data_IF_430417863345
#
_entry.id   IF_430417863345
#
_cell.length_a   1.000
_cell.length_b   1.000
_cell.length_c   1.000
_cell.angle_alpha   90.00
_cell.angle_beta   90.00
_cell.angle_gamma   90.00
#
_symmetry.space_group_name_H-M   'P 1'
#
loop_
_entity.id
_entity.type
_entity.pdbx_description
1 polymer ?
#
# COMPACT_ATOMS: atom_id res chain seq x y z
N UNK A 1 15.46 29.66 18.82
CA UNK A 1 15.87 28.92 17.38
C UNK A 1 14.95 29.63 16.59
N UNK A 2 14.92 30.15 15.54
CA UNK A 2 13.66 30.63 14.94
C UNK A 2 12.77 29.63 14.40
N UNK A 3 11.73 29.46 14.55
CA UNK A 3 11.05 28.24 14.09
C UNK A 3 11.18 28.55 12.49
N UNK A 4 11.40 27.71 11.60
CA UNK A 4 11.21 27.40 10.89
C UNK A 4 10.36 27.22 9.86
N UNK A 5 9.88 27.56 8.56
CA UNK A 5 8.34 27.81 8.04
C UNK A 5 8.64 26.84 6.59
N UNK A 6 7.78 26.63 6.49
CA UNK A 6 7.21 26.13 5.24
C UNK A 6 7.67 27.22 3.99
N UNK A 7 8.45 27.23 2.81
CA UNK A 7 7.98 28.45 1.97
C UNK A 7 7.89 28.27 0.85
N UNK A 8 7.44 26.56 0.30
CA UNK A 8 7.40 26.19 -1.34
C UNK A 8 6.81 24.72 -0.71
N UNK A 9 5.73 24.33 -1.79
CA UNK A 9 5.27 23.28 -2.09
C UNK A 9 5.63 23.06 -3.91
N UNK A 10 6.17 21.44 -3.55
CA UNK A 10 6.29 21.35 -5.39
C UNK A 10 5.63 19.83 -5.28
N UNK A 11 4.74 20.16 -6.60
CA UNK A 11 4.18 18.67 -6.67
C UNK A 11 4.37 18.13 -8.23
N UNK A 12 4.68 16.91 -8.29
CA UNK A 12 5.52 16.29 -9.44
C UNK A 12 4.31 14.88 -9.42
N UNK A 13 3.27 14.96 -10.80
CA UNK A 13 3.33 13.62 -11.33
C UNK A 13 4.10 12.37 -11.98
N UNK A 14 4.61 11.80 -11.69
CA UNK A 14 5.86 10.83 -12.36
C UNK A 14 4.44 9.65 -12.79
N UNK A 15 4.03 10.03 -14.12
CA UNK A 15 3.60 8.64 -14.82
C UNK A 15 4.81 8.01 -15.57
N UNK A 16 4.72 6.80 -15.49
CA UNK A 16 5.44 5.93 -15.99
C UNK A 16 4.82 4.96 -16.99
N UNK A 17 4.72 5.13 -18.43
CA UNK A 17 4.42 4.07 -19.27
C UNK A 17 5.30 3.29 -20.05
N UNK A 18 6.69 3.25 -18.67
CA UNK A 18 8.04 2.51 -18.74
C UNK A 18 8.03 1.73 -17.66
N UNK A 19 7.79 2.07 -16.32
CA UNK A 19 7.44 1.85 -14.92
C UNK A 19 6.92 0.47 -14.95
N UNK A 20 5.79 0.97 -15.48
CA UNK A 20 4.60 -0.82 -15.62
C UNK A 20 5.29 -1.28 -16.70
N UNK A 21 6.11 -2.38 -16.56
CA UNK A 21 6.55 -3.11 -17.58
C UNK A 21 5.14 -3.22 -18.30
N UNK A 22 5.35 -3.56 -19.68
CA UNK A 22 4.81 -3.86 -20.78
C UNK A 22 2.90 -3.74 -20.01
N UNK A 23 2.05 -2.86 -20.20
CA UNK A 23 0.82 -3.15 -19.91
C UNK A 23 -0.09 -4.33 -20.21
N UNK A 24 0.27 -4.88 -18.60
CA UNK A 24 -0.26 -6.27 -18.52
C UNK A 24 -0.47 -7.04 -19.64
N UNK A 25 0.29 -7.86 -20.50
CA UNK A 25 -0.45 -8.85 -21.32
C UNK A 25 -1.68 -8.74 -21.30
N UNK A 26 -3.11 -8.71 -21.79
CA UNK A 26 -4.13 -9.25 -21.76
C UNK A 26 -4.51 -10.81 -21.66
N UNK A 27 -3.37 -11.28 -22.38
CA UNK A 27 -3.33 -12.64 -22.36
C UNK A 27 -2.75 -13.52 -20.90
N UNK A 28 -1.65 -12.16 -20.12
CA UNK A 28 -1.35 -12.96 -18.79
C UNK A 28 -1.17 -11.85 -18.09
N UNK A 29 -0.88 -12.10 -16.86
CA UNK A 29 -1.66 -12.33 -15.47
C UNK A 29 -2.56 -11.32 -15.56
N UNK A 30 -4.00 -11.59 -14.56
CA UNK A 30 -5.00 -10.95 -14.29
C UNK A 30 -5.27 -11.20 -12.58
N UNK A 31 -5.81 -10.05 -12.28
CA UNK A 31 -6.65 -10.34 -10.96
C UNK A 31 -7.70 -10.12 -10.92
N UNK A 32 -8.86 -10.34 -9.87
CA UNK A 32 -9.92 -10.21 -9.87
C UNK A 32 -10.29 -8.65 -9.14
N UNK A 33 -10.53 -8.27 -9.73
CA UNK A 33 -11.03 -6.44 -9.42
C UNK A 33 -12.38 -6.49 -9.31
N UNK A 34 -12.92 -5.02 -8.71
CA UNK A 34 -14.76 -4.82 -8.42
C UNK A 34 -14.87 -5.07 -10.13
N UNK A 35 -14.34 -4.21 -11.13
CA UNK A 35 -14.94 -4.51 -12.60
C UNK A 35 -14.80 -5.43 -12.93
N UNK A 36 -14.36 -6.43 -12.29
CA UNK A 36 -14.61 -7.95 -13.10
C UNK A 36 -16.32 -8.69 -13.06
N UNK A 37 -16.88 -7.96 -11.93
CA UNK A 37 -18.46 -7.98 -12.14
C UNK A 37 -19.16 -7.72 -13.05
N UNK A 38 -18.41 -7.12 -14.51
CA UNK A 38 -19.07 -6.63 -15.84
C UNK A 38 -18.27 -7.89 -16.64
N UNK A 39 -18.99 -8.49 -16.98
CA UNK A 39 -18.59 -9.49 -17.94
C UNK A 39 -17.56 -8.81 -19.56
N UNK A 40 -17.78 -7.77 -19.62
CA UNK A 40 -17.37 -7.21 -20.84
C UNK A 40 -16.15 -6.42 -20.21
N UNK A 41 -16.06 -6.21 -19.14
CA UNK A 41 -14.59 -5.82 -18.41
C UNK A 41 -13.46 -6.93 -18.93
N UNK A 42 -13.58 -8.13 -18.96
CA UNK A 42 -12.63 -9.00 -19.03
C UNK A 42 -12.00 -9.18 -20.14
N UNK A 43 -12.39 -8.55 -21.26
CA UNK A 43 -12.10 -8.42 -22.56
C UNK A 43 -11.37 -7.48 -22.95
N UNK A 44 -11.43 -6.02 -21.90
CA UNK A 44 -10.31 -5.01 -21.64
C UNK A 44 -9.92 -4.40 -20.73
N UNK A 45 -8.88 -5.57 -20.17
CA UNK A 45 -8.11 -5.65 -19.10
C UNK A 45 -6.91 -4.29 -19.05
N UNK A 46 -6.75 -3.93 -20.18
CA UNK A 46 -5.77 -2.44 -20.38
C UNK A 46 -6.78 -0.98 -20.22
N UNK A 47 -7.83 -0.93 -19.72
CA UNK A 47 -8.67 0.04 -19.56
C UNK A 47 -8.97 0.22 -18.00
N UNK A 48 -8.44 -0.93 -17.64
CA UNK A 48 -8.86 -0.82 -16.10
C UNK A 48 -7.32 -0.51 -14.92
N UNK A 49 -6.27 -1.07 -16.19
CA UNK A 49 -5.15 -1.14 -15.59
C UNK A 49 -4.38 0.70 -15.65
N UNK A 50 -4.94 1.21 -15.83
CA UNK A 50 -4.96 2.87 -15.39
C UNK A 50 -3.62 2.78 -15.67
N UNK A 51 -2.40 4.07 -15.93
CA UNK A 51 -1.37 4.59 -15.80
C UNK A 51 -0.90 4.61 -14.58
N UNK A 52 -0.08 3.58 -14.13
CA UNK A 52 0.04 3.30 -13.17
C UNK A 52 1.26 4.81 -13.00
N UNK A 53 1.78 4.95 -11.25
CA UNK A 53 2.34 6.05 -11.21
C UNK A 53 2.19 6.78 -9.91
N UNK A 54 3.41 7.79 -9.42
CA UNK A 54 2.79 8.26 -8.65
C UNK A 54 3.02 9.88 -8.17
N UNK A 55 2.51 10.44 -6.88
CA UNK A 55 2.28 11.86 -7.45
C UNK A 55 3.57 12.18 -5.76
N UNK A 56 4.69 12.64 -6.14
CA UNK A 56 5.69 13.05 -5.29
C UNK A 56 5.45 14.56 -4.82
N UNK A 57 5.40 14.82 -3.64
CA UNK A 57 5.20 15.88 -2.63
C UNK A 57 6.66 16.24 -2.14
N UNK A 58 7.43 17.19 -2.46
CA UNK A 58 8.47 18.49 -2.10
C UNK A 58 8.34 19.49 -1.04
N UNK A 59 8.66 19.62 -0.27
CA UNK A 59 8.78 20.88 0.93
C UNK A 59 9.91 21.44 1.64
N UNK A 60 9.89 22.51 0.66
CA UNK A 60 10.72 22.99 1.49
C UNK A 60 10.40 24.40 2.51
N UNK A 61 11.51 23.90 3.23
CA UNK A 61 11.65 25.56 4.71
C UNK A 61 12.67 26.57 4.03
N UNK A 62 12.17 28.04 4.78
CA UNK A 62 13.18 28.92 5.10
C UNK A 62 14.83 28.72 5.27
N UNK A 63 14.66 27.74 6.08
CA UNK A 63 16.74 27.22 6.56
C UNK A 63 16.93 26.33 4.72
N UNK A 64 16.25 25.70 4.07
CA UNK A 64 16.53 25.47 3.03
C UNK A 64 16.56 23.75 3.14
N UNK A 65 15.60 22.99 4.32
CA UNK A 65 15.30 21.53 4.30
C UNK A 65 14.11 21.63 3.44
N UNK A 66 14.57 20.37 2.83
CA UNK A 66 13.75 19.72 1.92
C UNK A 66 13.00 18.28 1.75
N UNK A 67 11.90 18.35 2.23
CA UNK A 67 11.21 17.01 2.46
C UNK A 67 10.34 16.43 1.71
N UNK A 68 10.10 14.66 1.91
CA UNK A 68 10.12 14.38 0.62
C UNK A 68 8.53 13.66 1.09
N UNK A 69 7.71 13.40 0.19
CA UNK A 69 6.53 12.20 0.53
C UNK A 69 5.67 12.03 -0.76
N UNK A 70 5.11 11.05 -1.01
CA UNK A 70 4.33 10.51 -1.51
C UNK A 70 2.68 10.66 -1.23
N UNK A 71 1.70 10.37 -2.59
CA UNK A 71 0.46 9.85 -1.69
C UNK A 71 -0.05 8.79 -3.00
N UNK A 72 0.85 7.72 -3.15
CA UNK A 72 0.62 6.73 -3.78
C UNK A 72 0.22 7.01 -5.16
N UNK A 73 -0.76 6.17 -5.86
CA UNK A 73 -1.30 6.07 -7.16
C UNK A 73 -0.88 7.58 -7.45
N UNK A 74 -0.99 7.64 -9.12
CA UNK A 74 -1.03 8.83 -9.85
C UNK A 74 -2.21 9.22 -10.48
N UNK A 75 -2.69 10.68 -9.98
CA UNK A 75 -4.29 11.37 -10.33
C UNK A 75 -4.29 12.96 -10.12
N UNK A 76 -4.00 13.29 -11.46
CA UNK A 76 -3.99 14.15 -11.36
C UNK A 76 -5.11 15.50 -10.42
N UNK A 77 -5.97 14.99 -10.25
CA UNK A 77 -6.65 15.78 -9.01
C UNK A 77 -5.97 15.74 -7.72
N UNK A 78 -5.29 15.05 -7.55
CA UNK A 78 -4.04 14.97 -5.67
C UNK A 78 -3.36 15.99 -6.11
N UNK A 79 -3.01 16.61 -7.09
CA UNK A 79 -1.80 17.30 -7.52
C UNK A 79 -2.63 18.86 -7.58
N UNK A 80 -3.97 18.96 -8.08
CA UNK A 80 -4.35 19.93 -7.71
C UNK A 80 -5.02 20.41 -6.75
N UNK A 81 -5.68 19.01 -5.67
CA UNK A 81 -5.80 19.27 -4.65
C UNK A 81 -4.88 20.50 -3.71
N UNK A 82 -3.21 19.43 -3.76
CA UNK A 82 -2.50 19.84 -3.37
C UNK A 82 -2.21 21.90 -3.67
N UNK A 83 -1.78 22.09 -4.87
CA UNK A 83 -1.69 23.33 -5.51
C UNK A 83 -2.56 24.42 -5.28
N UNK A 84 -3.94 24.46 -5.59
CA UNK A 84 -4.83 24.78 -5.37
C UNK A 84 -5.82 25.27 -4.16
N UNK A 85 -5.67 23.85 -3.52
CA UNK A 85 -6.66 23.91 -2.03
C UNK A 85 -5.56 24.09 -0.55
N UNK A 86 -4.58 23.36 -0.82
CA UNK A 86 -3.73 22.93 0.49
C UNK A 86 -2.76 23.85 0.94
N UNK A 87 -1.94 24.03 -0.66
CA UNK A 87 -0.92 25.16 -0.52
C UNK A 87 -0.92 26.10 0.29
N UNK A 88 -1.70 27.30 0.08
CA UNK A 88 -1.91 28.16 1.00
C UNK A 88 -1.97 27.99 2.46
N UNK A 89 -2.92 27.24 2.85
CA UNK A 89 -2.84 26.28 3.83
C UNK A 89 -1.61 25.91 4.96
N UNK A 90 -0.53 25.47 4.39
CA UNK A 90 0.73 25.15 4.76
C UNK A 90 1.60 25.80 4.93
N UNK A 91 2.03 26.79 3.80
CA UNK A 91 2.75 27.83 3.76
C UNK A 91 2.81 28.86 4.65
N UNK A 92 4.14 28.98 5.02
CA UNK A 92 4.14 30.00 6.37
C UNK A 92 3.77 29.27 7.52
N UNK A 93 3.67 27.89 7.83
CA UNK A 93 3.63 27.15 9.31
C UNK A 93 4.74 26.19 9.16
N UNK A 94 5.03 26.46 10.69
CA UNK A 94 5.92 25.34 10.99
C UNK A 94 6.00 24.20 10.94
N UNK A 95 6.87 23.69 10.28
CA UNK A 95 6.56 22.07 9.63
C UNK A 95 6.16 21.17 10.93
N UNK A 96 6.96 21.52 12.28
CA UNK A 96 6.88 20.83 13.18
C UNK A 96 5.61 20.10 14.04
N UNK A 97 4.56 21.24 13.93
CA UNK A 97 3.14 21.33 14.09
C UNK A 97 2.46 20.38 13.34
N UNK A 98 2.69 19.43 12.81
CA UNK A 98 1.97 18.25 12.23
C UNK A 98 0.76 17.54 12.41
N UNK A 99 0.20 18.35 13.62
CA UNK A 99 -1.58 17.68 14.03
C UNK A 99 -2.47 18.79 13.55
N UNK A 100 -1.54 20.23 13.85
CA UNK A 100 -2.02 21.19 13.39
C UNK A 100 -2.73 21.10 11.93
N UNK A 101 -1.68 21.24 11.15
CA UNK A 101 -1.79 21.47 9.31
C UNK A 101 -2.49 19.90 9.06
N UNK A 102 -2.34 18.98 9.54
CA UNK A 102 -3.08 17.98 9.52
C UNK A 102 -4.56 18.03 9.77
N UNK A 103 -4.95 18.73 10.85
CA UNK A 103 -6.26 19.13 11.31
C UNK A 103 -6.94 19.79 10.40
N UNK A 104 -6.12 21.05 9.86
CA UNK A 104 -6.38 22.20 8.86
C UNK A 104 -6.85 21.55 7.53
N UNK A 105 -5.74 20.93 7.05
CA UNK A 105 -6.43 20.31 5.69
C UNK A 105 -7.75 19.75 5.97
N UNK A 106 -7.63 18.56 6.47
CA UNK A 106 -9.02 17.52 7.12
C UNK A 106 -10.29 18.18 7.09
N UNK A 107 -10.39 19.43 7.84
CA UNK A 107 -11.08 20.51 7.95
C UNK A 107 -11.91 20.96 6.79
N UNK A 108 -10.50 21.65 6.19
CA UNK A 108 -10.82 22.72 4.91
C UNK A 108 -11.41 22.13 3.89
N UNK A 109 -11.00 20.50 3.38
CA UNK A 109 -11.23 19.50 2.87
C UNK A 109 -12.99 18.84 3.18
N UNK A 110 -13.67 18.84 4.11
CA UNK A 110 -14.39 18.25 4.69
C UNK A 110 -15.97 18.21 3.72
N UNK A 111 -15.60 18.79 3.04
CA UNK A 111 -16.84 19.18 2.31
C UNK A 111 -16.73 17.98 1.20
N UNK A 112 -15.90 18.02 0.48
CA UNK A 112 -15.67 17.38 -0.88
C UNK A 112 -14.36 16.25 -0.71
N UNK A 113 -13.97 15.65 0.77
CA UNK A 113 -12.73 14.92 0.75
C UNK A 113 -12.52 14.03 1.72
N UNK A 114 -13.64 13.43 2.50
CA UNK A 114 -13.43 12.68 3.53
C UNK A 114 -12.82 11.60 2.94
N UNK A 115 -13.01 11.27 2.18
CA UNK A 115 -11.78 10.17 1.69
C UNK A 115 -11.58 10.09 0.38
N UNK A 116 -10.80 9.26 0.03
CA UNK A 116 -10.24 9.22 -1.19
C UNK A 116 -8.98 10.30 -1.48
N UNK A 117 -9.20 11.09 -2.78
CA UNK A 117 -7.97 11.73 -3.48
C UNK A 117 -7.39 12.60 -2.33
N UNK A 118 -8.52 13.03 -1.51
CA UNK A 118 -7.74 14.33 -0.33
C UNK A 118 -7.10 14.38 0.89
N UNK A 119 -7.76 12.69 0.72
CA UNK A 119 -6.78 12.51 2.18
C UNK A 119 -5.13 11.71 1.69
N UNK A 120 -5.13 11.16 0.05
CA UNK A 120 -4.25 11.31 -0.25
C UNK A 120 -3.14 12.07 -0.23
N UNK A 121 -4.28 13.21 -0.64
CA UNK A 121 -2.87 14.64 -0.94
C UNK A 121 -2.87 14.73 0.40
N UNK A 122 -3.36 14.83 1.52
CA UNK A 122 -2.77 15.48 2.55
C UNK A 122 -1.68 14.42 3.17
N UNK A 123 -1.95 13.01 2.90
CA UNK A 123 -0.50 11.99 3.14
C UNK A 123 0.51 12.62 2.53
N UNK A 124 0.70 12.98 1.21
CA UNK A 124 1.68 13.41 0.75
C UNK A 124 2.30 14.43 1.33
N UNK A 125 1.64 15.45 1.76
CA UNK A 125 2.13 16.70 2.60
C UNK A 125 2.74 16.31 3.89
N UNK A 126 1.85 15.25 4.55
CA UNK A 126 2.28 14.99 6.05
C UNK A 126 3.88 14.00 6.15
N UNK A 127 3.95 13.12 4.97
CA UNK A 127 5.15 12.17 4.87
C UNK A 127 6.11 13.24 4.68
N UNK A 128 5.93 14.45 3.67
CA UNK A 128 7.02 15.56 3.75
C UNK A 128 7.28 15.88 4.99
N UNK A 129 6.56 16.30 5.92
CA UNK A 129 6.37 17.45 7.27
C UNK A 129 7.40 16.31 7.92
N UNK A 130 6.93 14.90 8.04
CA UNK A 130 8.08 13.94 8.99
C UNK A 130 9.46 13.77 8.56
N UNK A 131 9.30 14.14 7.02
CA UNK A 131 10.88 14.10 6.67
C UNK A 131 11.33 14.85 6.91
N UNK A 132 11.28 16.31 6.97
CA UNK A 132 11.62 17.47 7.13
C UNK A 132 12.11 17.76 8.96
N UNK A 133 10.91 16.75 9.73
CA UNK A 133 11.63 16.53 10.92
C UNK A 133 12.90 16.12 11.20
N UNK A 134 12.98 14.81 10.72
CA UNK A 134 14.02 14.07 10.94
C UNK A 134 14.93 14.56 10.53
N UNK A 135 15.09 15.09 9.28
CA UNK A 135 16.05 15.93 9.18
C UNK A 135 16.35 17.03 9.30
N UNK A 136 15.61 18.03 10.26
CA UNK A 136 16.28 18.88 11.57
C UNK A 136 16.69 18.39 12.60
N UNK A 137 16.48 17.55 12.87
CA UNK A 137 16.88 16.83 14.20
C UNK A 137 17.99 15.66 13.80
N UNK A 138 18.14 15.94 12.67
CA UNK A 138 19.22 14.46 12.24
C UNK A 138 19.24 13.50 13.19
N UNK A 139 18.24 13.08 12.83
CA UNK A 139 17.64 11.80 13.45
C UNK A 139 16.53 10.73 12.36
N UNK A 140 16.23 9.57 12.35
CA UNK A 140 15.20 9.05 11.30
C UNK A 140 13.99 8.74 11.85
N UNK A 141 13.16 8.97 10.84
CA UNK A 141 11.57 9.26 11.45
C UNK A 141 11.23 8.12 12.77
N UNK A 142 11.70 6.77 12.17
CA UNK A 142 11.55 6.13 13.54
C UNK A 142 11.74 6.41 14.78
N UNK A 143 12.63 7.11 15.24
CA UNK A 143 13.23 7.45 16.50
C UNK A 143 12.15 8.85 17.17
N UNK A 144 11.59 9.38 16.02
CA UNK A 144 10.82 10.52 16.42
C UNK A 144 9.51 9.48 16.81
N UNK A 145 9.27 8.36 16.24
CA UNK A 145 7.87 7.59 16.26
C UNK A 145 8.48 6.60 17.83
N UNK A 146 9.46 6.71 18.45
CA UNK A 146 9.34 6.16 19.52
C UNK A 146 10.91 5.05 19.64
N UNK A 147 11.36 5.09 18.41
CA UNK A 147 12.39 4.12 18.10
C UNK A 147 12.53 2.82 17.67
N UNK A 148 13.03 2.02 17.09
CA UNK A 148 13.50 0.55 16.96
C UNK A 148 12.77 -0.21 17.92
N UNK A 149 12.05 -1.17 17.60
CA UNK A 149 11.57 -2.31 18.12
C UNK A 149 12.34 -3.56 17.75
N UNK A 150 13.00 -3.79 16.36
CA UNK A 150 13.71 -4.66 16.16
C UNK A 150 14.49 -4.11 14.97
N UNK A 151 16.10 -4.97 14.56
CA UNK A 151 16.81 -4.46 13.75
C UNK A 151 16.56 -4.85 12.22
N UNK A 152 15.53 -5.67 11.93
CA UNK A 152 15.01 -6.64 11.04
C UNK A 152 14.04 -6.97 10.81
N UNK A 153 12.84 -7.41 9.85
CA UNK A 153 11.47 -7.83 9.78
C UNK A 153 11.48 -8.47 8.84
N UNK A 154 10.64 -9.58 8.87
CA UNK A 154 10.27 -10.59 7.68
C UNK A 154 9.27 -9.48 6.82
N UNK A 155 9.62 -10.20 5.62
CA UNK A 155 8.96 -9.70 4.50
C UNK A 155 8.25 -10.49 3.61
N UNK A 156 7.04 -10.58 3.32
CA UNK A 156 6.24 -11.68 2.16
C UNK A 156 6.48 -10.71 0.70
N UNK A 157 6.47 -12.06 -0.33
CA UNK A 157 6.66 -11.43 -1.70
C UNK A 157 5.16 -11.30 -1.77
N UNK A 158 4.71 -10.38 -2.39
CA UNK A 158 3.22 -9.51 -3.09
C UNK A 158 3.63 -9.52 -4.23
N UNK A 159 3.35 -9.93 -5.28
CA UNK A 159 3.69 -10.31 -6.57
C UNK A 159 2.75 -11.33 -7.75
N UNK A 160 2.83 -12.84 -6.89
CA UNK A 160 1.85 -13.41 -7.21
C UNK A 160 0.54 -13.13 -8.21
N UNK A 161 0.73 -12.82 -9.84
CA UNK A 161 -0.93 -12.85 -10.03
C UNK A 161 -1.20 -14.29 -10.80
N UNK A 162 -2.77 -13.93 -10.96
CA UNK A 162 -3.57 -15.24 -11.60
C UNK A 162 -2.86 -15.87 -12.72
N UNK A 163 -2.15 -16.80 -13.01
CA UNK A 163 -1.91 -16.98 -14.68
C UNK A 163 -2.54 -18.56 -15.13
N UNK A 164 -2.69 -18.65 -16.12
CA UNK A 164 -3.45 -19.78 -17.28
C UNK A 164 -2.85 -21.15 -16.74
N UNK A 165 -1.19 -20.70 -17.17
CA UNK A 165 -0.24 -21.68 -17.02
C UNK A 165 0.05 -21.93 -15.03
N UNK A 166 -0.30 -22.66 -14.84
CA UNK A 166 -0.12 -23.11 -13.37
C UNK A 166 1.33 -23.86 -12.88
N UNK A 167 2.05 -23.76 -13.94
CA UNK A 167 3.17 -24.81 -13.99
C UNK A 167 4.64 -23.07 -13.80
N UNK A 168 4.12 -22.16 -14.47
CA UNK A 168 4.61 -20.68 -14.59
C UNK A 168 4.53 -20.61 -13.21
N UNK A 169 3.13 -20.45 -12.60
CA UNK A 169 3.00 -19.90 -11.22
C UNK A 169 3.46 -20.91 -10.26
N UNK A 170 3.63 -22.04 -10.44
CA UNK A 170 4.70 -22.95 -9.15
C UNK A 170 6.32 -22.37 -9.67
N UNK A 171 6.66 -22.18 -10.65
CA UNK A 171 7.68 -22.02 -11.11
C UNK A 171 8.35 -20.18 -10.55
N UNK A 172 7.37 -19.41 -10.46
CA UNK A 172 7.47 -17.73 -9.86
C UNK A 172 7.69 -18.21 -8.26
N UNK A 173 6.63 -19.10 -7.82
CA UNK A 173 6.87 -19.72 -6.29
C UNK A 173 7.90 -19.73 -5.65
N UNK A 174 8.45 -21.07 -6.24
CA UNK A 174 9.32 -20.99 -6.57
C UNK A 174 10.84 -20.87 -6.05
N UNK A 175 10.86 -19.79 -7.03
CA UNK A 175 11.98 -18.57 -7.44
C UNK A 175 12.09 -17.99 -6.32
N UNK A 176 10.66 -17.01 -6.10
CA UNK A 176 11.08 -16.39 -4.23
C UNK A 176 11.05 -16.88 -3.41
N UNK A 177 11.01 -18.82 -2.71
CA UNK A 177 11.19 -19.96 -1.64
C UNK A 177 12.75 -19.26 -1.69
N UNK A 178 13.75 -19.78 -3.47
CA UNK A 178 14.94 -19.71 -3.41
C UNK A 178 15.74 -18.58 -2.99
N UNK A 179 14.97 -17.44 -3.16
CA UNK A 179 15.63 -16.14 -2.50
C UNK A 179 15.38 -15.86 -0.78
N UNK A 180 15.12 -16.83 -0.22
CA UNK A 180 14.68 -17.20 0.74
C UNK A 180 13.47 -16.26 1.32
N UNK A 181 12.27 -15.82 0.37
CA UNK A 181 11.17 -15.73 1.34
C UNK A 181 10.14 -17.20 1.59
N UNK A 182 9.93 -17.13 2.97
CA UNK A 182 9.31 -17.51 4.06
C UNK A 182 7.65 -17.39 3.73
N UNK A 183 6.87 -16.26 3.22
CA UNK A 183 5.76 -15.37 3.18
C UNK A 183 5.54 -15.36 1.67
N UNK A 184 4.23 -15.96 1.15
CA UNK A 184 4.13 -15.12 -0.31
C UNK A 184 2.15 -14.67 -0.54
N UNK A 185 2.03 -13.80 -1.20
CA UNK A 185 0.85 -13.95 -1.53
C UNK A 185 0.32 -13.86 -2.74
N UNK A 186 -0.78 -14.87 -2.86
CA UNK A 186 -0.97 -14.74 -4.52
C UNK A 186 -2.57 -14.36 -4.71
N UNK A 187 -2.37 -13.77 -5.91
CA UNK A 187 -4.15 -12.74 -6.06
C UNK A 187 -4.64 -13.85 -6.89
N UNK A 188 -6.00 -13.78 -6.23
CA UNK A 188 -7.30 -14.30 -7.20
C UNK A 188 -7.51 -13.65 -8.36
N UNK A 189 -8.09 -14.79 -9.58
CA UNK A 189 -8.25 -14.21 -11.17
C UNK A 189 -10.01 -14.34 -11.30
N UNK A 190 -10.86 -14.69 -10.27
CA UNK A 190 -11.97 -14.73 -10.70
C UNK A 190 -12.88 -13.93 -9.23
N UNK A 191 -14.01 -14.26 -9.50
CA UNK A 191 -14.65 -13.38 -8.85
C UNK A 191 -16.83 -14.09 -9.08
N UNK A 192 -17.79 -13.41 -8.73
CA UNK A 192 -19.14 -14.19 -8.48
C UNK A 192 -19.08 -14.43 -9.75
N UNK A 193 -19.17 -13.55 -10.92
CA UNK A 193 -19.26 -13.66 -12.34
C UNK A 193 -18.89 -14.54 -13.35
N UNK A 194 -17.67 -15.09 -12.39
CA UNK A 194 -17.20 -16.94 -13.20
C UNK A 194 -18.08 -17.82 -12.54
N UNK A 195 -18.92 -17.70 -11.86
CA UNK A 195 -19.57 -19.31 -11.23
C UNK A 195 -18.85 -20.33 -10.40
N UNK A 196 -19.43 -21.31 -10.89
CA UNK A 196 -18.43 -22.57 -10.18
C UNK A 196 -17.23 -22.81 -11.07
N UNK A 197 -17.04 -22.16 -11.98
CA UNK A 197 -15.69 -22.42 -12.70
C UNK A 197 -14.82 -21.66 -12.57
N UNK A 198 -15.19 -19.98 -12.17
CA UNK A 198 -13.96 -19.41 -11.37
C UNK A 198 -13.88 -19.98 -9.75
N UNK A 199 -14.72 -19.98 -9.12
CA UNK A 199 -14.31 -20.74 -7.85
C UNK A 199 -13.52 -21.86 -8.39
N UNK A 200 -13.59 -22.80 -9.09
CA UNK A 200 -12.70 -23.89 -9.50
C UNK A 200 -11.32 -23.59 -9.72
N UNK A 201 -11.27 -22.36 -10.49
CA UNK A 201 -9.91 -21.15 -11.07
C UNK A 201 -9.24 -20.86 -10.09
N UNK A 202 -9.76 -20.21 -9.23
CA UNK A 202 -9.49 -19.97 -7.46
C UNK A 202 -8.60 -20.89 -6.98
N UNK A 203 -9.07 -22.03 -6.79
CA UNK A 203 -8.96 -23.36 -5.69
C UNK A 203 -7.64 -23.94 -6.59
N UNK A 204 -7.40 -23.90 -8.10
CA UNK A 204 -6.32 -24.10 -8.49
C UNK A 204 -5.37 -23.64 -8.90
N UNK A 205 -5.41 -22.16 -8.22
CA UNK A 205 -4.28 -21.24 -8.29
C UNK A 205 -3.56 -21.10 -6.96
N UNK A 206 -4.49 -21.51 -6.40
CA UNK A 206 -4.22 -22.10 -4.22
C UNK A 206 -3.03 -23.17 -4.32
N UNK A 207 -3.95 -24.29 -4.78
CA UNK A 207 -3.41 -25.42 -4.75
C UNK A 207 -2.27 -25.55 -5.64
N UNK A 208 -2.05 -25.21 -7.04
CA UNK A 208 -0.99 -25.15 -7.53
C UNK A 208 0.51 -24.16 -6.69
N UNK A 209 0.37 -22.82 -5.81
CA UNK A 209 1.42 -22.49 -5.18
C UNK A 209 1.28 -23.44 -3.66
N UNK A 210 0.61 -24.32 -3.09
CA UNK A 210 0.72 -25.16 -1.99
C UNK A 210 1.66 -25.95 -2.32
N UNK A 211 1.28 -26.42 -3.42
CA UNK A 211 2.12 -28.05 -4.25
C UNK A 211 3.35 -27.65 -4.32
N UNK A 212 3.60 -26.41 -4.79
CA UNK A 212 5.44 -26.08 -5.28
C UNK A 212 5.94 -25.83 -4.16
N UNK A 213 5.69 -25.18 -2.89
CA UNK A 213 6.09 -24.63 -2.14
C UNK A 213 5.93 -25.26 -0.05
N UNK A 214 5.09 -26.19 0.01
CA UNK A 214 4.91 -27.31 0.46
C UNK A 214 4.38 -26.71 1.93
N UNK A 215 4.21 -26.81 3.24
CA UNK A 215 3.56 -26.32 4.03
C UNK A 215 4.09 -25.36 5.05
N UNK A 216 5.76 -25.57 4.96
CA UNK A 216 6.60 -24.20 6.17
C UNK A 216 6.39 -23.06 5.54
N UNK A 217 6.28 -22.86 3.92
CA UNK A 217 6.04 -21.56 3.12
C UNK A 217 4.45 -21.23 3.86
N UNK A 218 4.07 -19.61 4.33
CA UNK A 218 3.18 -19.28 4.66
C UNK A 218 2.07 -18.46 3.14
N UNK A 219 1.13 -18.88 2.68
CA UNK A 219 0.41 -18.54 1.63
C UNK A 219 -0.83 -17.23 2.18
N UNK A 220 -0.85 -16.50 1.68
CA UNK A 220 -1.90 -15.91 1.71
C UNK A 220 -2.19 -15.47 0.35
N UNK A 221 -3.48 -14.73 0.31
CA UNK A 221 -4.19 -14.38 -0.86
C UNK A 221 -4.74 -13.37 -0.99
N UNK A 222 -5.11 -12.54 -2.06
CA UNK A 222 -5.79 -11.62 -2.08
C UNK A 222 -6.92 -11.29 -3.69
N UNK A 223 -7.94 -10.69 -3.17
CA UNK A 223 -8.89 -10.51 -3.80
C UNK A 223 -9.45 -9.29 -4.14
N UNK A 224 -8.51 -8.39 -4.05
CA UNK A 224 -8.81 -7.07 -4.35
C UNK A 224 -10.34 -6.76 -4.78
N UNK A 225 -11.18 -6.59 -3.50
CA UNK A 225 -12.54 -6.05 -3.73
C UNK A 225 -13.09 -6.54 -5.00
N UNK A 226 -12.75 -7.73 -5.36
CA UNK A 226 -13.74 -8.68 -6.56
C UNK A 226 -14.37 -9.39 -6.06
N UNK A 227 -14.96 -10.01 -4.78
CA UNK A 227 -16.09 -10.57 -4.35
C UNK A 227 -17.29 -9.83 -3.73
N UNK A 228 -18.24 -10.62 -3.41
CA UNK A 228 -19.42 -10.32 -2.53
C UNK A 228 -19.60 -11.39 -1.40
N UNK A 229 -20.23 -11.43 -0.37
CA UNK A 229 -20.01 -11.88 0.70
C UNK A 229 -20.54 -13.57 1.37
N UNK A 230 -21.31 -13.36 0.23
CA UNK A 230 -21.78 -15.26 -0.47
C UNK A 230 -21.00 -15.73 -0.59
N UNK A 231 -20.11 -14.97 -2.23
CA UNK A 231 -19.05 -15.95 -3.15
C UNK A 231 -17.49 -15.94 -1.59
N UNK A 232 -17.81 -15.30 -1.20
CA UNK A 232 -16.81 -14.67 0.04
C UNK A 232 -16.15 -15.69 0.86
N UNK A 233 -17.63 -16.48 1.54
CA UNK A 233 -18.06 -17.13 2.60
C UNK A 233 -18.04 -18.60 1.68
N UNK A 234 -18.45 -18.78 0.73
CA UNK A 234 -17.87 -20.26 -0.14
C UNK A 234 -16.81 -20.20 -0.54
N UNK A 235 -15.53 -19.28 -0.97
CA UNK A 235 -14.51 -19.31 -1.50
C UNK A 235 -13.54 -19.54 0.03
N UNK A 236 -13.57 -18.88 0.62
CA UNK A 236 -12.98 -19.12 2.35
C UNK A 236 -13.42 -20.80 3.10
N UNK A 237 -14.10 -21.49 3.05
CA UNK A 237 -14.51 -22.63 3.06
C UNK A 237 -14.42 -23.38 2.28
N UNK A 238 -14.06 -23.53 0.70
CA UNK A 238 -13.33 -24.19 0.05
C UNK A 238 -11.85 -24.66 -0.17
N UNK A 239 -11.30 -23.09 0.64
CA UNK A 239 -9.43 -22.66 0.51
C UNK A 239 -9.13 -23.67 2.21
N UNK A 240 -10.09 -24.06 3.20
CA UNK A 240 -9.45 -23.86 4.51
C UNK A 240 -8.47 -25.59 4.20
N UNK A 241 -8.58 -26.44 3.03
CA UNK A 241 -7.49 -27.56 3.24
C UNK A 241 -6.38 -26.88 2.95
N UNK A 242 -5.65 -25.28 2.09
CA UNK A 242 -5.19 -25.15 2.02
C UNK A 242 -4.33 -24.02 2.84
N UNK A 243 -4.46 -23.96 4.31
CA UNK A 243 -3.73 -23.42 5.39
C UNK A 243 -3.14 -21.87 5.08
N UNK A 244 -4.46 -20.72 4.00
CA UNK A 244 -3.75 -19.45 3.62
C UNK A 244 -3.75 -18.69 5.15
N UNK A 245 -2.74 -18.17 4.77
CA UNK A 245 -2.46 -17.08 6.28
C UNK A 245 -3.70 -16.18 6.71
N UNK A 246 -3.60 -15.49 5.26
CA UNK A 246 -5.23 -14.88 5.40
C UNK A 246 -5.71 -14.68 3.80
N UNK A 247 -7.07 -14.23 3.47
CA UNK A 247 -7.79 -13.66 2.75
C UNK A 247 -7.60 -11.96 2.90
N UNK A 248 -6.93 -11.34 1.59
CA UNK A 248 -7.41 -10.02 1.57
C UNK A 248 -8.52 -9.24 0.86
N UNK A 249 -8.81 -8.43 1.08
CA UNK A 249 -9.81 -7.41 0.42
C UNK A 249 -10.82 -8.18 -0.30
N UNK A 250 -11.53 -9.03 0.15
CA UNK A 250 -12.71 -9.84 0.10
C UNK A 250 -13.85 -9.35 -0.77
N UNK A 251 -14.70 -8.24 0.22
CA UNK A 251 -15.16 -7.59 -0.60
C UNK A 251 -14.94 -5.46 -0.21
N UNK A 252 -15.92 -4.66 -1.10
CA UNK A 252 -15.99 -3.44 -1.58
C UNK A 252 -15.58 -2.99 0.41
N UNK A 253 -14.60 -1.55 0.28
CA UNK A 253 -14.47 -1.40 1.58
C UNK A 253 -15.32 -0.79 2.17
N UNK A 254 -16.21 -0.47 1.81
CA UNK A 254 -17.59 0.62 2.48
C UNK A 254 -18.80 -0.73 3.16
N UNK A 255 -18.79 -1.94 2.82
CA UNK A 255 -19.03 -3.24 3.72
C UNK A 255 -18.60 -3.41 4.33
N UNK A 256 -18.23 -2.52 5.48
CA UNK A 256 -18.09 -3.26 7.19
C UNK A 256 -18.77 -4.22 7.33
N UNK A 257 -19.88 -4.07 7.78
CA UNK A 257 -21.09 -5.46 7.92
C UNK A 257 -20.79 -6.42 7.62
N UNK A 258 -20.49 -6.75 6.00
CA UNK A 258 -20.13 -7.63 5.74
C UNK A 258 -18.64 -8.30 5.85
N UNK A 259 -17.67 -7.11 6.22
CA UNK A 259 -16.49 -7.99 6.55
C UNK A 259 -17.09 -8.82 8.35
N UNK A 260 -17.62 -7.57 8.92
CA UNK A 260 -17.75 -8.20 10.36
C UNK A 260 -18.64 -9.76 10.48
N UNK A 261 -19.66 -9.75 9.03
CA UNK A 261 -20.04 -11.28 9.29
C UNK A 261 -18.78 -12.21 8.32
N UNK A 262 -18.13 -11.52 7.93
CA UNK A 262 -17.10 -12.82 6.87
C UNK A 262 -16.22 -13.47 8.54
N UNK A 263 -15.85 -12.31 9.18
CA UNK A 263 -15.02 -12.34 9.82
C UNK A 263 -15.53 -13.19 10.99
N UNK A 264 -16.20 -13.20 11.28
CA UNK A 264 -17.33 -13.97 12.47
C UNK A 264 -17.46 -15.57 12.34
N UNK A 265 -17.24 -15.78 10.36
CA UNK A 265 -17.83 -17.51 9.99
C UNK A 265 -16.62 -17.72 9.42
N UNK A 266 -15.41 -17.14 9.06
CA UNK A 266 -14.10 -17.81 8.64
C UNK A 266 -13.36 -18.57 9.36
N UNK A 267 -12.74 -19.76 9.43
CA UNK A 267 -11.53 -20.08 9.78
C UNK A 267 -10.09 -19.23 9.39
N UNK A 268 -9.98 -18.83 8.74
CA UNK A 268 -8.96 -18.37 8.13
C UNK A 268 -9.44 -16.84 8.18
N UNK A 269 -7.91 -16.18 8.75
CA UNK A 269 -7.74 -14.74 9.06
C UNK A 269 -8.03 -13.72 7.85
N UNK A 270 -9.14 -12.95 7.80
CA UNK A 270 -9.72 -11.83 6.91
C UNK A 270 -8.49 -10.79 6.94
N UNK A 271 -8.07 -9.59 5.61
CA UNK A 271 -7.22 -8.72 6.15
C UNK A 271 -7.60 -7.82 5.08
N UNK A 272 -7.97 -6.58 5.47
CA UNK A 272 -7.95 -5.52 4.80
C UNK A 272 -7.93 -4.28 5.27
N UNK A 273 -7.85 -2.87 4.37
CA UNK A 273 -7.62 -2.05 4.96
C UNK A 273 -6.80 -1.05 4.12
N UNK A 274 -6.24 -1.30 2.87
CA UNK A 274 -6.18 -0.36 2.14
C UNK A 274 -6.87 0.41 1.42
N UNK A 275 -7.84 0.20 1.17
CA UNK A 275 -8.89 1.23 0.74
C UNK A 275 -9.64 2.08 1.68
N UNK A 276 -9.10 1.55 2.77
CA UNK A 276 -9.59 2.93 4.32
C UNK A 276 -9.40 3.92 4.64
N UNK A 277 -9.70 4.80 4.50
CA UNK A 277 -9.53 6.11 4.73
C UNK A 277 -9.19 6.83 6.69
N UNK A 278 -8.03 7.05 7.16
CA UNK A 278 -8.34 8.15 8.46
C UNK A 278 -8.80 7.06 9.27
N UNK A 279 -8.49 7.29 10.56
CA UNK A 279 -8.89 6.59 12.02
C UNK A 279 -10.31 6.19 11.74
N UNK A 280 -11.21 7.40 11.67
CA UNK A 280 -12.57 6.75 11.75
C UNK A 280 -12.94 5.83 10.56
N UNK A 281 -12.64 5.50 9.63
CA UNK A 281 -12.86 4.32 9.01
C UNK A 281 -12.27 3.03 9.79
N UNK A 282 -11.23 3.34 10.34
CA UNK A 282 -10.47 1.87 11.21
C UNK A 282 -10.84 1.52 12.30
N UNK A 283 -11.77 3.12 13.33
CA UNK A 283 -12.25 2.61 14.18
C UNK A 283 -13.82 1.46 14.52
N UNK A 284 -14.28 2.10 12.77
CA UNK A 284 -15.52 1.53 12.68
C UNK A 284 -15.37 -0.05 12.20
N UNK A 285 -14.36 -0.69 11.51
CA UNK A 285 -13.35 -1.70 11.21
C UNK A 285 -12.84 -2.78 12.41
N UNK A 286 -12.70 -1.71 13.57
CA UNK A 286 -12.15 -2.13 14.66
C UNK A 286 -13.49 -2.32 15.62
N UNK A 287 -14.25 -1.45 15.96
CA UNK A 287 -15.34 -1.80 16.80
C UNK A 287 -16.05 -2.77 16.45
N UNK A 288 -16.23 -3.18 15.17
CA UNK A 288 -17.45 -4.01 14.43
C UNK A 288 -16.72 -5.46 14.43
N UNK A 289 -15.54 -5.64 14.88
CA UNK A 289 -14.84 -6.83 14.50
C UNK A 289 -14.85 -7.26 12.90
N UNK A 290 -14.17 -6.30 12.05
CA UNK A 290 -14.62 -6.56 10.88
C UNK A 290 -12.97 -6.74 9.82
N UNK A 291 -11.96 -7.38 10.72
CA UNK A 291 -10.98 -7.65 10.27
C UNK A 291 -9.75 -8.27 11.21
N UNK A 292 -8.88 -9.19 11.09
CA UNK A 292 -8.26 -9.86 11.99
C UNK A 292 -7.06 -9.11 11.49
N UNK A 293 -6.43 -8.61 10.67
CA UNK A 293 -4.78 -7.68 10.29
C UNK A 293 -5.50 -6.80 9.52
N UNK A 294 -5.34 -5.49 9.47
CA UNK A 294 -5.78 -4.21 9.40
C UNK A 294 -4.08 -4.01 8.84
N UNK A 295 -4.54 -3.47 7.22
CA UNK A 295 -3.85 -3.22 6.14
C UNK A 295 -3.78 -1.81 5.61
N UNK A 296 -3.48 -0.45 6.34
CA UNK A 296 -3.49 0.75 6.22
C UNK A 296 -2.35 1.04 5.34
N UNK A 297 -2.74 1.77 4.25
CA UNK A 297 -2.02 2.58 3.08
C UNK A 297 -1.54 3.52 3.44
N UNK A 298 -0.01 4.41 4.19
CA UNK A 298 0.24 5.56 4.70
C UNK A 298 0.28 6.66 3.54
N UNK A 299 0.25 6.36 2.36
CA UNK A 299 0.04 7.46 1.21
C UNK A 299 -1.53 7.57 0.83
N UNK A 300 -2.64 7.06 1.49
CA UNK A 300 -3.66 6.81 1.49
C UNK A 300 -4.41 7.04 2.59
N UNK A 301 -4.01 6.58 3.83
CA UNK A 301 -4.71 7.09 5.02
C UNK A 301 -4.54 8.42 5.74
N UNK A 302 -3.85 9.27 5.37
CA UNK A 302 -3.70 10.64 5.84
C UNK A 302 -2.36 10.93 6.47
N UNK A 303 -1.37 9.98 6.04
CA UNK A 303 0.04 9.97 6.27
C UNK A 303 0.60 9.39 7.42
N UNK A 304 1.76 9.62 7.85
CA UNK A 304 2.32 9.19 9.41
C UNK A 304 1.88 9.34 10.68
N UNK A 305 0.93 10.75 10.81
CA UNK A 305 0.40 11.50 11.61
C UNK A 305 -1.00 10.76 11.67
N UNK A 306 -1.28 10.23 10.88
CA UNK A 306 -2.80 9.60 10.90
C UNK A 306 -2.12 8.25 11.18
N UNK A 307 -1.46 7.53 10.31
CA UNK A 307 -1.32 6.44 10.81
C UNK A 307 -1.33 5.63 12.06
N UNK A 308 0.05 6.47 12.61
CA UNK A 308 0.30 6.16 14.10
C UNK A 308 -0.91 5.89 15.36
N UNK A 309 -1.76 6.87 14.77
CA UNK A 309 -3.23 6.80 15.80
C UNK A 309 -4.00 5.25 15.52
N UNK A 310 -3.44 4.93 14.31
CA UNK A 310 -4.65 3.70 13.80
C UNK A 310 -3.70 2.21 14.71
N UNK A 311 -2.68 2.69 14.36
CA UNK A 311 -1.54 1.80 15.31
C UNK A 311 -1.83 1.16 16.82
N UNK A 312 -2.47 2.85 16.93
CA UNK A 312 -2.06 2.53 19.07
C UNK A 312 -3.70 2.14 18.95
N UNK A 313 -4.72 2.35 18.08
CA UNK A 313 -6.33 1.51 18.01
C UNK A 313 -6.01 0.22 17.89
N UNK A 314 -5.36 -0.15 17.36
CA UNK A 314 -5.26 -1.65 16.21
C UNK A 314 -4.56 -2.30 17.88
N UNK A 315 -3.60 -1.84 18.38
CA UNK A 315 -2.56 -2.10 19.55
C UNK A 315 -3.81 -2.47 20.89
N UNK A 316 -4.73 -1.71 21.19
CA UNK A 316 -5.41 -1.40 22.57
C UNK A 316 -6.34 -2.99 21.96
N UNK A 317 -6.30 -3.20 21.25
CA UNK A 317 -7.21 -4.80 21.04
C UNK A 317 -6.46 -5.73 20.35
N UNK A 318 -5.19 -6.03 20.46
CA UNK A 318 -4.06 -6.67 20.12
C UNK A 318 -4.03 -7.12 18.75
N UNK A 319 -5.08 -6.25 17.85
CA UNK A 319 -4.41 -6.79 16.10
C UNK A 319 -3.04 -6.28 15.48
N UNK A 320 -2.56 -7.06 14.80
CA UNK A 320 -1.73 -6.86 13.87
C UNK A 320 -1.65 -6.08 13.03
N UNK A 321 -0.93 -4.94 12.48
CA UNK A 321 -1.14 -4.24 11.22
C UNK A 321 0.11 -4.28 10.25
N UNK A 322 -0.40 -4.82 9.60
CA UNK A 322 0.77 -5.28 8.24
C UNK A 322 -0.14 -4.24 7.16
N UNK A 323 0.97 -2.92 7.03
CA UNK A 323 0.46 -1.63 6.23
C UNK A 323 0.94 -2.36 4.61
N UNK A 324 -0.30 -1.73 3.77
CA UNK A 324 -0.15 -2.13 2.25
C UNK A 324 1.17 -0.97 1.91
N UNK A 325 1.74 -2.09 0.79
CA UNK A 325 2.77 -1.44 0.06
C UNK A 325 4.16 -1.44 0.57
N UNK A 326 5.47 -1.13 0.10
CA UNK A 326 6.78 -1.32 0.21
C UNK A 326 7.63 -0.26 0.29
N UNK A 327 6.77 1.13 0.47
CA UNK A 327 7.06 1.90 0.51
C UNK A 327 8.08 2.57 2.22
N UNK A 328 9.57 3.13 1.79
CA UNK A 328 9.98 3.46 2.97
C UNK A 328 9.02 4.45 4.23
N UNK A 329 8.27 5.49 3.64
CA UNK A 329 7.70 5.87 5.09
C UNK A 329 7.12 4.49 5.78
N UNK A 330 6.44 3.53 4.85
CA UNK A 330 5.62 2.70 5.53
C UNK A 330 6.76 1.71 6.43
N UNK A 331 7.76 2.13 6.25
CA UNK A 331 8.79 1.17 7.17
C UNK A 331 9.25 1.89 8.31
N UNK A 332 9.20 2.92 8.94
CA UNK A 332 9.41 3.87 9.58
C UNK A 332 8.47 3.18 10.78
N UNK A 333 7.05 3.53 10.46
CA UNK A 333 5.79 3.01 11.45
C UNK A 333 6.33 1.22 11.75
N UNK A 334 6.51 0.31 10.71
CA UNK A 334 6.73 -1.38 10.68
C UNK A 334 8.17 -1.07 11.33
N UNK A 335 8.80 -0.38 11.87
CA UNK A 335 10.26 -0.92 12.72
C UNK A 335 10.07 -0.11 13.98
N UNK A 336 8.78 1.08 14.23
CA UNK A 336 8.69 1.56 15.75
C UNK A 336 7.41 1.10 16.27
N UNK A 337 6.41 0.03 15.75
CA UNK A 337 5.44 -0.64 16.10
C UNK A 337 6.00 -1.63 16.86
N UNK A 338 5.22 -2.14 17.71
CA UNK A 338 5.58 -3.33 18.01
C UNK A 338 4.75 -4.47 17.35
N UNK A 339 3.37 -4.36 17.20
CA UNK A 339 1.42 -4.85 16.68
C UNK A 339 2.28 -5.27 15.20
N UNK A 340 3.60 -4.70 14.54
CA UNK A 340 3.43 -5.21 13.18
C UNK A 340 4.08 -6.49 13.20
N UNK A 341 3.95 -7.65 13.10
CA UNK A 341 4.94 -8.97 12.93
C UNK A 341 5.65 -9.69 11.86
N UNK A 342 5.02 -8.66 10.46
CA UNK A 342 5.84 -8.87 9.12
C UNK A 342 5.24 -7.96 8.29
N UNK A 343 6.14 -7.03 7.21
CA UNK A 343 5.36 -6.32 6.25
C UNK A 343 5.36 -6.66 4.87
N UNK A 344 4.73 -6.28 3.91
CA UNK A 344 4.57 -6.42 2.21
C UNK A 344 6.06 -5.79 2.14
N UNK A 345 6.23 -6.39 0.59
CA UNK A 345 7.26 -6.33 -0.05
C UNK A 345 6.84 -7.31 -1.54
N UNK A 346 7.25 -5.63 -2.97
CA UNK A 346 7.17 -5.99 -4.10
C UNK A 346 8.37 -6.82 -4.39
N UNK A 347 8.87 -7.65 -4.79
CA UNK A 347 9.82 -8.13 -5.36
C UNK A 347 10.17 -8.11 -7.03
N UNK A 348 11.08 -7.40 -7.63
CA UNK A 348 10.95 -7.45 -8.57
C UNK A 348 10.54 -8.29 -9.67
N UNK A 349 10.20 -8.13 -10.58
CA UNK A 349 9.29 -9.60 -11.40
C UNK A 349 10.37 -10.19 -11.77
N UNK A 350 10.44 -11.28 -12.01
CA UNK A 350 11.17 -12.66 -12.56
C UNK A 350 11.82 -12.09 -13.85
N UNK A 351 11.04 -11.77 -15.16
CA UNK A 351 11.69 -10.87 -16.12
C UNK A 351 12.48 -9.89 -16.19
N UNK A 352 12.69 -9.40 -15.04
CA UNK A 352 13.25 -8.00 -15.09
C UNK A 352 12.66 -6.73 -15.15
N UNK A 353 11.48 -6.80 -15.17
CA UNK A 353 10.46 -5.57 -14.71
C UNK A 353 10.77 -5.18 -13.63
N UNK A 354 10.59 -3.79 -13.34
CA UNK A 354 11.65 -2.60 -12.26
C UNK A 354 10.02 -2.91 -11.19
N UNK A 355 10.59 -2.95 -10.28
CA UNK A 355 9.52 -2.00 -9.05
C UNK A 355 9.86 -0.80 -9.01
N UNK A 356 9.28 -0.11 -9.70
CA UNK A 356 9.55 1.67 -10.14
C UNK A 356 9.34 2.57 -8.91
N UNK A 357 8.71 2.52 -7.56
CA UNK A 357 8.42 3.13 -6.84
C UNK A 357 10.18 3.32 -5.98
N UNK A 358 11.01 2.37 -6.24
CA UNK A 358 12.42 2.23 -5.55
C UNK A 358 13.44 2.99 -6.51
N UNK A 359 12.95 2.77 -7.85
CA UNK A 359 13.86 3.38 -8.74
C UNK A 359 13.81 5.06 -8.90
N UNK A 360 12.64 5.70 -8.14
CA UNK A 360 12.34 7.18 -7.96
C UNK A 360 13.93 7.67 -6.78
N UNK A 361 14.30 7.06 -5.78
CA UNK A 361 15.24 7.23 -4.99
C UNK A 361 16.19 6.32 -4.93
N UNK A 362 17.23 7.05 -4.41
CA UNK A 362 18.55 6.50 -3.50
C UNK A 362 18.11 6.16 -1.93
N UNK A 363 19.05 4.83 -1.42
CA UNK A 363 18.84 4.46 -0.19
C UNK A 363 17.68 3.49 0.25
N UNK A 364 16.99 2.80 -0.69
CA UNK A 364 16.07 1.43 -0.78
C UNK A 364 17.45 0.71 0.04
N UNK A 365 16.20 -0.04 1.29
CA UNK A 365 16.65 -0.90 1.67
C UNK A 365 16.50 -2.48 0.69
N UNK A 366 17.42 -2.38 1.26
CA UNK A 366 17.49 -4.75 0.55
C UNK A 366 17.07 -5.77 1.42
N UNK A 367 16.13 -6.50 0.96
CA UNK A 367 15.49 -7.89 1.62
C UNK A 367 16.94 -8.50 1.19
N UNK A 368 16.90 -9.33 2.12
CA UNK A 368 17.85 -10.34 2.15
C UNK A 368 17.44 -11.58 3.11
N UNK A 369 17.22 -12.69 2.57
CA UNK A 369 16.61 -14.38 3.16
C UNK A 369 15.21 -13.58 3.43
N UNK A 370 14.55 -13.18 2.62
CA UNK A 370 13.10 -12.58 3.48
C UNK A 370 13.02 -11.77 4.27
N UNK A 371 13.83 -11.30 4.81
CA UNK A 371 14.23 -9.98 5.80
C UNK A 371 14.22 -8.44 5.42
N UNK A 372 14.26 -7.44 5.56
CA UNK A 372 14.19 -6.13 5.38
C UNK A 372 15.10 -5.55 6.69
N UNK A 373 15.94 -4.58 6.62
CA UNK A 373 16.37 -3.51 7.36
C UNK A 373 16.37 -2.11 6.85
N UNK A 374 16.55 -0.59 8.29
CA UNK A 374 16.37 0.21 7.76
C UNK A 374 17.38 0.95 7.72
N UNK A 375 18.49 1.71 7.13
CA UNK A 375 19.07 2.53 7.95
C UNK A 375 18.82 3.61 9.11
N UNK A 376 19.92 4.11 9.57
CA UNK A 376 19.84 4.99 10.34
C UNK A 376 20.28 6.76 9.77
N UNK A 377 19.73 6.51 8.42
CA UNK A 377 20.05 8.24 7.91
C UNK A 377 18.85 8.90 8.59
N UNK A 378 19.10 10.15 8.49
CA UNK A 378 17.85 11.50 8.94
C UNK A 378 16.86 11.30 8.31
N UNK A 379 15.84 11.63 8.67
CA UNK A 379 14.21 11.81 7.90
C UNK A 379 13.56 10.38 7.28
N UNK A 380 13.11 10.23 6.12
CA UNK A 380 13.15 9.20 5.77
C UNK A 380 14.04 8.15 5.23
N UNK A 381 15.50 8.55 5.20
CA UNK A 381 16.57 7.82 5.00
C UNK A 381 16.60 7.48 3.18
N UNK A 382 15.93 8.28 2.72
CA UNK A 382 16.52 8.30 0.90
C UNK A 382 16.22 9.28 0.60
N UNK A 383 16.52 9.72 -0.87
CA UNK A 383 16.94 11.15 -1.38
C UNK A 383 16.48 10.90 -2.76
N UNK A 384 15.66 11.92 -3.10
CA UNK A 384 15.04 11.52 -4.79
C UNK A 384 15.61 11.48 -5.87
N UNK A 385 15.67 10.91 -6.62
CA UNK A 385 16.47 11.34 -7.83
C UNK A 385 15.96 12.11 -9.03
N UNK A 386 16.46 13.49 -8.99
CA UNK A 386 15.90 14.35 -9.70
C UNK A 386 15.42 14.10 -10.89
N UNK A 387 17.06 13.66 -11.56
CA UNK A 387 16.93 13.40 -12.90
C UNK A 387 16.30 12.15 -13.61
N UNK A 388 15.41 11.27 -12.63
CA UNK A 388 14.86 10.05 -13.41
C UNK A 388 13.72 10.52 -12.91
N UNK A 389 13.17 11.55 -11.83
CA UNK A 389 11.69 12.20 -11.61
C UNK A 389 11.85 12.95 -13.21
N UNK A 390 12.23 13.76 -13.66
CA UNK A 390 12.30 14.31 -14.73
C UNK A 390 12.19 14.19 -16.04
N UNK A 391 12.79 12.88 -16.53
CA UNK A 391 12.48 11.91 -17.41
C UNK A 391 11.14 11.50 -17.45
N UNK A 392 10.32 10.87 -16.30
CA UNK A 392 9.37 10.78 -15.78
C UNK A 392 7.91 11.79 -15.42
N UNK A 393 8.34 12.78 -15.48
CA UNK A 393 7.77 13.84 -15.51
C UNK A 393 6.08 13.32 -16.89
N UNK A 394 4.94 13.40 -15.88
CA UNK A 394 3.83 13.89 -17.24
C UNK A 394 4.30 14.82 -17.85
N UNK A 395 4.35 14.89 -19.12
CA UNK A 395 4.35 15.75 -20.32
C UNK A 395 2.46 16.41 -20.15
N UNK A 396 2.14 17.25 -20.47
CA UNK A 396 0.75 17.55 -20.34
C UNK A 396 0.13 17.07 -21.03
N UNK A 397 -0.27 15.95 -21.91
CA UNK A 397 -1.39 15.85 -23.15
C UNK A 397 -1.41 16.85 -23.70
N UNK A 398 -0.82 17.41 -24.58
CA UNK A 398 -1.47 18.63 -25.44
C UNK A 398 -2.54 18.55 -25.88
N UNK A 399 -3.62 19.51 -25.98
CA UNK A 399 -4.73 19.84 -26.60
C UNK A 399 -5.36 19.27 -27.97
#
# INVERSE_FOLDING_TARGET
MSKDKVVRITVTNVNDEKIGGEALDPTVPWLCTPLTHFSDYRKRPKDYAGKVGFVIVEIETDSGIIGVGSCGTANSGIKRIIEDHFAPLVIGEDPFKVELIWSKLYRSSARFGRRGVAISAISGIDIALWDIMGKALNAPVYDLLGGKTRDEIQVYASRMYALKDLDALKDEARGYVKEGFTMLKQRFGFGPADGVKGMKGNIALIKAVRDAVGDEVEVSADAYMGWDLEYAIKMERELRPYGLKWIEEALMPHDVNGYARLCSVSQTPISHGEHSYTRWDFQEIIEKGAAHILQPDVNRVGGITEARKIWAMAAAKDLPVVPHGNDLHNLHLVFSQVNTPFTEYFPNVWDGGNTHFWDLYEGNPVVKNGKISMSDKPGLGYTLKHDVVDKLRLKRVGK
#
